data_IF_507692804784
#
_entry.id   IF_507692804784
#
_cell.length_a   1.000
_cell.length_b   1.000
_cell.length_c   1.000
_cell.angle_alpha   90.00
_cell.angle_beta   90.00
_cell.angle_gamma   90.00
#
_symmetry.space_group_name_H-M   'P 1'
#
loop_
_entity.id
_entity.type
_entity.pdbx_description
1 polymer ?
#
# COMPACT_ATOMS: atom_id res chain seq x y z
N UNK A 1 -23.09 -23.17 -4.34
CA UNK A 1 -23.13 -21.70 -3.37
C UNK A 1 -21.58 -21.61 -4.25
N UNK A 2 -21.65 -20.39 -4.82
CA UNK A 2 -20.34 -19.78 -5.61
C UNK A 2 -19.96 -19.12 -4.33
N UNK A 3 -18.61 -19.38 -4.59
CA UNK A 3 -17.67 -18.78 -3.36
C UNK A 3 -17.92 -17.27 -4.07
N UNK A 4 -18.46 -16.43 -3.12
CA UNK A 4 -18.51 -15.29 -2.94
C UNK A 4 -17.11 -14.92 -3.10
N UNK A 5 -16.51 -14.15 -4.09
CA UNK A 5 -15.63 -13.84 -4.89
C UNK A 5 -15.01 -12.71 -3.29
N UNK A 6 -13.79 -13.36 -2.48
CA UNK A 6 -13.28 -12.48 -1.03
C UNK A 6 -13.01 -10.95 -1.90
N UNK A 7 -13.91 -9.95 -1.79
CA UNK A 7 -13.19 -8.51 -2.08
C UNK A 7 -11.61 -7.71 -1.53
N UNK A 8 -11.01 -7.24 -1.38
CA UNK A 8 -9.54 -6.73 -1.30
C UNK A 8 -9.26 -5.41 -0.59
N UNK A 9 -9.00 -5.51 0.18
CA UNK A 9 -8.59 -4.15 1.06
C UNK A 9 -7.04 -3.67 0.56
N UNK A 10 -6.42 -3.27 -0.44
CA UNK A 10 -5.24 -2.55 -0.66
C UNK A 10 -4.60 -1.54 0.21
N UNK A 11 -3.78 -1.84 1.01
CA UNK A 11 -3.08 -0.78 2.27
C UNK A 11 -2.19 -0.44 2.13
N UNK A 12 -1.85 1.06 1.53
CA UNK A 12 -0.13 1.35 0.95
C UNK A 12 0.18 1.82 2.92
N UNK A 13 1.25 1.19 3.35
CA UNK A 13 1.79 1.30 4.31
C UNK A 13 0.88 0.57 5.39
N UNK A 14 0.23 -0.75 5.40
CA UNK A 14 -0.04 -1.59 6.17
C UNK A 14 0.05 -2.44 7.07
N UNK A 15 1.54 -2.09 7.19
CA UNK A 15 2.02 -2.84 8.23
C UNK A 15 2.48 -3.04 9.41
N UNK A 16 2.22 -1.96 9.78
CA UNK A 16 2.15 -0.96 11.17
C UNK A 16 1.23 -0.01 11.73
N UNK A 17 1.13 0.36 12.93
CA UNK A 17 0.42 1.91 13.29
C UNK A 17 -1.19 1.73 12.40
N UNK A 18 -1.62 2.61 12.61
CA UNK A 18 -3.00 2.86 11.89
C UNK A 18 -3.06 2.23 10.59
N UNK A 19 -2.12 1.92 9.58
CA UNK A 19 -2.29 0.99 8.33
C UNK A 19 -2.52 -0.79 8.65
N UNK A 20 -2.10 -0.88 10.14
CA UNK A 20 -2.43 -2.40 10.85
C UNK A 20 -4.01 -2.00 10.89
N UNK A 21 -3.77 -0.87 11.92
CA UNK A 21 -5.49 -1.20 12.39
C UNK A 21 -6.70 -1.00 11.19
N UNK A 22 -6.25 -0.41 9.90
CA UNK A 22 -7.35 -0.35 9.02
C UNK A 22 -7.32 -1.92 8.38
N UNK A 23 -6.08 -2.59 8.30
CA UNK A 23 -6.25 -4.44 8.09
C UNK A 23 -7.61 -4.63 9.17
N UNK A 24 -6.54 -4.96 10.24
CA UNK A 24 -7.61 -5.42 11.17
C UNK A 24 -9.40 -5.28 10.91
N UNK A 25 -9.67 -3.65 10.55
CA UNK A 25 -10.83 -3.48 10.43
C UNK A 25 -11.19 -4.15 9.17
N UNK A 26 -10.38 -4.07 8.30
CA UNK A 26 -10.79 -4.66 7.02
C UNK A 26 -11.54 -6.72 7.09
N UNK A 27 -10.73 -7.23 7.68
CA UNK A 27 -10.94 -8.34 8.04
C UNK A 27 -12.41 -8.42 8.91
N UNK A 28 -12.81 -7.50 9.84
CA UNK A 28 -14.01 -7.06 10.59
C UNK A 28 -15.31 -7.20 9.38
N UNK A 29 -14.68 -6.63 8.36
CA UNK A 29 -15.48 -5.98 7.34
C UNK A 29 -15.84 -7.21 6.22
N UNK A 30 -15.32 -8.74 6.36
CA UNK A 30 -15.38 -9.68 5.50
C UNK A 30 -14.38 -8.83 4.00
N UNK A 31 -13.18 -8.12 4.29
CA UNK A 31 -12.56 -7.84 3.38
C UNK A 31 -10.95 -8.12 4.05
N UNK A 32 -10.63 -9.16 2.80
CA UNK A 32 -9.24 -9.74 2.82
C UNK A 32 -8.04 -8.49 2.69
N UNK A 33 -7.44 -7.93 3.64
CA UNK A 33 -6.16 -6.92 3.84
C UNK A 33 -4.90 -7.33 2.80
N UNK A 34 -4.72 -6.67 1.73
CA UNK A 34 -3.46 -6.80 1.39
C UNK A 34 -2.74 -5.76 1.73
N UNK A 35 -1.42 -5.73 2.54
CA UNK A 35 -0.62 -4.85 3.14
C UNK A 35 0.44 -4.65 2.09
N UNK A 36 0.45 -3.21 1.92
CA UNK A 36 1.91 -2.84 1.08
C UNK A 36 2.57 -1.94 1.55
N UNK A 37 3.91 -2.54 1.85
CA UNK A 37 4.69 -1.73 2.94
C UNK A 37 6.30 -2.32 2.71
N UNK A 38 7.45 -1.66 3.41
CA UNK A 38 9.04 -2.30 3.72
C UNK A 38 9.41 -3.29 4.87
N UNK A 39 8.38 -3.54 4.97
CA UNK A 39 8.43 -4.16 6.64
C UNK A 39 7.39 -5.37 6.36
N UNK A 40 7.05 -6.92 6.82
CA UNK A 40 6.70 -7.69 6.96
C UNK A 40 5.79 -7.10 8.55
N UNK A 41 4.71 -7.68 8.12
CA UNK A 41 3.60 -7.73 9.30
C UNK A 41 3.88 -9.14 10.31
N UNK A 42 3.64 -8.99 11.68
CA UNK A 42 4.05 -10.13 12.22
C UNK A 42 2.43 -11.03 12.47
N UNK A 43 1.40 -10.00 12.46
CA UNK A 43 0.61 -10.71 12.27
C UNK A 43 -0.28 -11.24 11.08
N UNK A 44 -0.37 -10.46 10.36
CA UNK A 44 -0.71 -10.54 8.53
C UNK A 44 0.47 -11.53 7.62
N UNK A 45 0.80 -12.83 7.60
CA UNK A 45 1.69 -13.71 7.42
C UNK A 45 1.38 -13.88 5.73
N UNK A 46 2.20 -14.63 4.75
CA UNK A 46 2.16 -15.53 3.88
C UNK A 46 1.17 -14.05 2.40
N UNK A 47 0.59 -14.75 2.01
CA UNK A 47 0.19 -13.87 0.38
C UNK A 47 -0.26 -12.58 1.00
N UNK A 48 -0.90 -11.69 2.22
CA UNK A 48 -1.32 -11.05 2.29
C UNK A 48 -0.53 -9.61 2.48
N UNK A 49 1.26 -9.97 2.42
CA UNK A 49 1.58 -8.81 1.68
C UNK A 49 2.37 -9.10 0.56
N UNK A 50 2.98 -7.50 0.08
CA UNK A 50 3.39 -7.01 -1.27
C UNK A 50 4.86 -6.25 -0.43
N UNK A 51 5.59 -6.37 -0.82
CA UNK A 51 6.92 -5.56 -0.54
C UNK A 51 7.19 -4.42 -1.56
N UNK A 52 6.74 -3.42 -0.99
CA UNK A 52 7.25 -1.84 -1.61
C UNK A 52 7.49 -1.19 -0.72
N UNK A 53 9.19 -0.47 -1.37
CA UNK A 53 9.45 1.09 -0.74
C UNK A 53 8.92 1.81 -1.92
N UNK A 54 8.19 2.62 -1.53
CA UNK A 54 8.01 4.10 -1.83
C UNK A 54 9.14 4.89 -2.65
N UNK A 55 10.55 4.52 -1.98
CA UNK A 55 11.58 5.01 -2.29
C UNK A 55 12.44 4.46 -3.54
N UNK A 56 11.94 3.65 -3.69
CA UNK A 56 12.76 3.21 -4.80
C UNK A 56 11.53 2.86 -5.93
N UNK A 57 11.75 4.22 -6.76
CA UNK A 57 10.97 3.65 -8.23
C UNK A 57 11.08 2.06 -8.99
N UNK A 58 11.61 1.45 -8.20
CA UNK A 58 11.77 0.26 -9.47
C UNK A 58 11.21 -0.81 -8.85
N UNK A 59 10.70 -0.87 -7.17
CA UNK A 59 9.91 -1.27 -6.53
C UNK A 59 8.42 -0.64 -7.07
N UNK A 60 8.45 0.13 -6.45
CA UNK A 60 7.12 0.91 -7.39
C UNK A 60 6.39 0.49 -8.59
N UNK A 61 7.43 0.53 -9.80
CA UNK A 61 7.19 -0.02 -11.39
C UNK A 61 6.52 -1.40 -10.56
N UNK A 62 7.44 -1.90 -9.93
CA UNK A 62 6.91 -4.04 -10.31
C UNK A 62 5.91 -4.06 -9.35
N UNK A 63 5.63 -3.16 -8.66
CA UNK A 63 3.82 -2.99 -7.96
C UNK A 63 2.81 -2.23 -9.01
N UNK A 64 3.36 -1.86 -9.39
CA UNK A 64 2.26 -1.41 -10.83
C UNK A 64 1.79 -2.43 -11.61
N UNK A 65 3.20 -2.65 -12.34
CA UNK A 65 3.14 -4.12 -13.06
C UNK A 65 2.01 -5.52 -12.72
N UNK A 66 2.51 -5.57 -10.87
CA UNK A 66 1.83 -6.44 -10.36
C UNK A 66 0.72 -6.30 -10.61
N UNK A 67 -0.15 -4.74 -9.93
CA UNK A 67 -1.51 -4.91 -10.06
C UNK A 67 -2.16 -4.79 -11.24
N UNK A 68 -1.86 -4.41 -12.66
CA UNK A 68 -2.03 -4.31 -14.08
C UNK A 68 -2.19 -5.83 -14.47
N UNK A 69 -1.34 -6.83 -14.04
CA UNK A 69 -1.09 -7.58 -14.54
C UNK A 69 -2.00 -8.84 -13.78
N UNK A 70 -2.42 -8.33 -12.41
CA UNK A 70 -2.89 -9.39 -11.73
C UNK A 70 -4.32 -9.08 -11.63
N UNK A 71 -5.35 -10.13 -11.71
CA UNK A 71 -6.80 -9.55 -11.55
C UNK A 71 -7.14 -9.81 -10.49
N UNK A 72 -6.95 -8.68 -9.91
CA UNK A 72 -7.04 -7.91 -8.48
C UNK A 72 -8.03 -7.22 -8.05
N UNK A 73 -7.83 -5.92 -9.79
CA UNK A 73 -8.77 -4.96 -9.80
C UNK A 73 -10.33 -4.80 -9.48
N UNK A 74 -10.62 -6.19 -9.84
CA UNK A 74 -12.33 -6.55 -9.98
C UNK A 74 -12.29 -6.82 -8.50
N UNK A 75 -11.80 -7.40 -7.71
CA UNK A 75 -11.78 -7.43 -6.56
C UNK A 75 -11.67 -6.33 -5.65
N UNK A 76 -10.67 -5.02 -5.86
CA UNK A 76 -10.05 -4.46 -4.88
C UNK A 76 -11.54 -3.54 -4.35
N UNK A 77 -11.75 -3.48 -3.30
CA UNK A 77 -13.24 -2.71 -2.99
C UNK A 77 -12.68 -1.79 -1.91
N UNK A 78 -11.21 -1.42 -1.66
CA UNK A 78 -10.99 -0.22 -0.88
C UNK A 78 -9.67 0.01 -1.52
N UNK A 79 -8.64 1.06 -1.50
CA UNK A 79 -7.81 1.52 -1.45
C UNK A 79 -6.97 2.62 -0.29
N UNK A 80 -6.56 1.94 0.93
CA UNK A 80 -5.89 2.91 1.94
C UNK A 80 -4.38 3.48 1.42
N UNK A 81 -4.83 4.99 1.45
CA UNK A 81 -3.12 5.72 1.60
C UNK A 81 -2.89 5.74 2.80
N UNK A 82 -2.43 5.25 3.37
CA UNK A 82 -1.64 5.81 4.81
C UNK A 82 0.26 5.36 4.64
N UNK A 83 0.46 5.51 3.68
CA UNK A 83 2.58 5.44 4.33
C UNK A 83 2.68 7.34 4.02
N UNK A 84 3.20 7.19 4.68
CA UNK A 84 4.31 8.40 5.22
C UNK A 84 5.40 8.84 5.72
N UNK A 85 6.09 9.78 4.95
CA UNK A 85 7.02 9.56 5.47
C UNK A 85 7.04 10.94 5.76
N UNK A 86 7.76 11.63 6.92
CA UNK A 86 8.48 13.24 7.80
C UNK A 86 9.74 13.06 7.93
N UNK A 87 10.55 13.95 8.15
CA UNK A 87 11.66 14.46 8.19
C UNK A 87 11.34 16.14 10.17
N UNK A 88 12.08 15.22 10.74
CA UNK A 88 11.76 16.08 11.97
C UNK A 88 13.02 17.50 12.27
N UNK A 89 12.79 17.68 10.91
CA UNK A 89 13.87 19.10 10.28
C UNK A 89 12.72 20.32 10.41
N UNK A 90 13.49 21.46 10.37
CA UNK A 90 12.98 22.58 9.65
C UNK A 90 13.24 22.62 7.89
N UNK A 91 12.18 23.35 7.77
CA UNK A 91 12.47 23.00 5.89
C UNK A 91 13.62 23.36 5.15
N UNK A 92 14.87 24.30 6.24
CA UNK A 92 15.63 24.68 5.87
C UNK A 92 17.03 23.78 5.63
N UNK A 93 16.72 22.61 6.64
CA UNK A 93 17.46 21.60 6.99
C UNK A 93 17.08 20.29 6.48
N UNK A 94 15.94 20.19 5.63
CA UNK A 94 15.84 18.34 5.47
C UNK A 94 16.67 18.11 4.43
N UNK A 95 17.06 16.83 4.82
CA UNK A 95 18.40 16.46 4.28
C UNK A 95 17.89 15.92 2.65
N UNK A 96 16.92 15.19 2.70
CA UNK A 96 16.36 15.06 1.22
C UNK A 96 14.57 15.51 1.43
N UNK A 97 14.14 16.37 0.70
CA UNK A 97 12.64 16.89 0.44
C UNK A 97 12.28 16.06 -0.24
N UNK A 98 12.68 15.96 -1.78
CA UNK A 98 12.22 15.42 -2.84
C UNK A 98 12.49 13.91 -2.63
N UNK A 99 12.85 13.04 -1.29
CA UNK A 99 12.40 11.34 -1.19
C UNK A 99 10.92 12.16 -0.12
N UNK A 100 10.81 13.11 0.71
CA UNK A 100 9.56 13.36 1.23
C UNK A 100 8.13 13.37 0.40
N UNK A 101 8.64 14.35 -0.72
CA UNK A 101 7.48 14.28 -2.00
C UNK A 101 7.87 12.91 -2.47
N UNK A 102 8.52 12.38 -2.81
CA UNK A 102 8.32 11.09 -3.61
C UNK A 102 7.38 10.15 -2.60
N UNK A 103 7.88 9.98 -1.96
CA UNK A 103 7.28 9.11 -0.62
C UNK A 103 5.87 9.22 -0.65
N UNK A 104 5.29 10.42 -0.10
CA UNK A 104 4.01 11.15 0.41
C UNK A 104 3.12 11.70 -0.79
N UNK A 105 3.44 11.97 -2.09
CA UNK A 105 3.06 11.78 -3.31
C UNK A 105 3.09 11.43 -4.59
N UNK A 106 4.24 11.60 -5.06
CA UNK A 106 4.63 10.68 -6.31
C UNK A 106 4.73 8.87 -6.73
N UNK A 107 4.68 8.33 -5.42
CA UNK A 107 4.65 7.08 -5.67
C UNK A 107 3.19 6.37 -5.60
N UNK A 108 2.52 6.90 -4.68
CA UNK A 108 1.27 6.69 -4.05
C UNK A 108 0.52 7.10 -5.12
N UNK A 109 0.58 8.31 -6.00
CA UNK A 109 0.15 8.75 -7.15
C UNK A 109 -0.09 7.63 -8.35
N UNK A 110 0.94 7.29 -8.46
CA UNK A 110 1.28 5.94 -9.89
C UNK A 110 0.63 4.74 -9.37
N UNK A 111 0.49 4.43 -8.34
CA UNK A 111 -0.41 3.22 -7.83
C UNK A 111 -1.74 3.03 -7.77
N UNK A 112 -2.01 4.40 -7.33
CA UNK A 112 -3.60 4.63 -7.91
C UNK A 112 -4.24 5.01 -9.74
N UNK A 113 -2.87 5.49 -10.50
CA UNK A 113 -3.48 5.39 -11.50
C UNK A 113 -3.59 3.91 -12.25
N UNK A 114 -2.45 3.25 -11.55
CA UNK A 114 -2.61 1.85 -12.14
C UNK A 114 -3.47 0.82 -12.16
N UNK A 115 -4.85 1.14 -10.49
CA UNK A 115 -5.58 0.76 -9.96
C UNK A 115 -7.06 1.10 -10.50
N UNK A 116 -6.91 2.22 -11.67
CA UNK A 116 -8.17 3.14 -12.41
C UNK A 116 -8.05 3.01 -13.99
N UNK A 117 -6.77 1.92 -14.50
CA UNK A 117 -6.83 2.21 -15.72
C UNK A 117 -7.82 0.49 -16.24
#
# INVERSE_FOLDING_TARGET
>A
MVAGSQTVALILGGTSGLGLELARESERNDVKPMLLGRSKSLEFTGDSHVYVDLADKHRVYALCQYIEESYIIPYAKYFFWNAAMFERASITDMCDPKKVIEVNIVSPTKIIESLIR
#
